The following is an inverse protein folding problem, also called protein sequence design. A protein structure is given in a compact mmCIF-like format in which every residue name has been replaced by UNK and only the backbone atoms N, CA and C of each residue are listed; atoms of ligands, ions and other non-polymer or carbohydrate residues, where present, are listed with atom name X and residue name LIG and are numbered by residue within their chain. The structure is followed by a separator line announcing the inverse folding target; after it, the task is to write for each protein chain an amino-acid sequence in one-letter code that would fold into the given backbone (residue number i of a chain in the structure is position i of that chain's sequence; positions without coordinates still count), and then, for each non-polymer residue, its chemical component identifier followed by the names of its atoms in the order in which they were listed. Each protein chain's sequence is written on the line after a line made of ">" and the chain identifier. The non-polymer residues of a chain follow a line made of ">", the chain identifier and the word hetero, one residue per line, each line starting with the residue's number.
data_IF_062618023123
#
_entry.id   IF_062618023123
#
_cell.length_a   1.000
_cell.length_b   1.000
_cell.length_c   1.000
_cell.angle_alpha   90.00
_cell.angle_beta   90.00
_cell.angle_gamma   90.00
#
_symmetry.space_group_name_H-M   'P 1'
#
loop_
_entity.id
_entity.type
_entity.pdbx_description
1 polymer ?
#
# COMPACT_ATOMS: atom_id res chain seq x y z
N UNK A 1 -5.95 -20.07 -13.96
CA UNK A 1 -5.44 -18.93 -13.55
C UNK A 1 -6.32 -18.58 -12.31
N UNK A 2 -5.72 -18.22 -10.95
CA UNK A 2 -6.51 -17.61 -9.45
C UNK A 2 -6.16 -15.88 -10.10
N UNK A 3 -7.54 -15.78 -9.81
CA UNK A 3 -8.28 -14.36 -9.93
C UNK A 3 -7.49 -13.93 -8.54
N UNK A 4 -6.71 -13.05 -8.55
CA UNK A 4 -5.98 -11.56 -7.67
C UNK A 4 -6.85 -10.47 -7.59
N UNK A 5 -7.10 -10.08 -6.46
CA UNK A 5 -8.14 -8.86 -6.67
C UNK A 5 -6.99 -7.49 -5.94
N UNK A 6 -6.51 -6.84 -6.26
CA UNK A 6 -5.29 -6.21 -6.08
C UNK A 6 -6.45 -4.64 -5.70
N UNK A 7 -5.51 -4.04 -4.41
CA UNK A 7 -6.18 -3.10 -4.08
C UNK A 7 -4.70 -2.46 -3.74
N UNK A 8 -4.44 -0.88 -3.94
CA UNK A 8 -3.61 -0.28 -3.60
C UNK A 8 -3.67 1.17 -3.38
N UNK A 9 -2.84 1.79 -2.30
CA UNK A 9 -2.49 3.21 -2.21
C UNK A 9 -1.52 3.90 -2.15
N UNK A 10 -1.09 4.64 -2.40
CA UNK A 10 0.26 5.94 -2.13
C UNK A 10 -0.03 6.64 -0.92
N UNK A 11 0.54 6.88 0.23
CA UNK A 11 0.92 7.76 1.45
C UNK A 11 2.11 8.67 1.00
N UNK A 12 1.68 9.79 1.03
CA UNK A 12 2.86 11.32 0.85
C UNK A 12 2.61 11.56 1.75
N UNK A 13 3.99 11.70 2.60
CA UNK A 13 4.45 13.03 3.65
C UNK A 13 4.45 13.97 3.75
N UNK A 14 4.34 14.36 5.18
CA UNK A 14 4.92 15.80 5.14
C UNK A 14 6.53 15.94 5.14
N UNK A 15 7.02 17.27 4.38
CA UNK A 15 8.21 17.75 4.39
C UNK A 15 8.49 17.49 6.04
N UNK A 16 10.13 16.89 5.99
CA UNK A 16 10.58 17.10 7.66
C UNK A 16 10.30 15.64 8.14
N UNK A 17 9.61 14.95 7.95
CA UNK A 17 9.13 13.86 8.60
C UNK A 17 9.96 12.37 8.12
N UNK A 18 10.28 11.75 9.36
CA UNK A 18 11.32 10.73 9.56
C UNK A 18 9.68 9.45 9.78
N UNK A 19 9.80 8.51 9.27
CA UNK A 19 9.28 7.61 9.73
C UNK A 19 10.07 6.25 9.05
N UNK A 20 10.37 4.90 9.81
CA UNK A 20 11.18 4.00 9.83
C UNK A 20 10.03 2.52 10.01
N UNK A 21 10.68 1.33 9.02
CA UNK A 21 10.00 0.53 8.93
C UNK A 21 9.66 -0.36 10.23
N UNK A 22 10.42 -0.03 11.31
CA UNK A 22 9.90 -0.27 12.62
C UNK A 22 8.27 0.05 12.78
N UNK A 23 8.29 1.35 12.88
CA UNK A 23 7.20 2.28 12.98
C UNK A 23 5.93 1.65 12.22
N UNK A 24 6.05 1.27 10.74
CA UNK A 24 5.25 1.04 9.95
C UNK A 24 4.55 -0.22 10.11
N UNK A 25 5.54 -1.07 10.35
CA UNK A 25 5.10 -2.52 11.16
C UNK A 25 4.29 -2.44 12.34
N UNK A 26 4.48 -2.17 13.46
CA UNK A 26 3.56 -1.56 14.32
C UNK A 26 2.63 -0.88 13.49
N UNK A 27 2.21 -0.04 13.09
CA UNK A 27 0.87 0.51 12.70
C UNK A 27 0.18 -0.62 11.98
N UNK A 28 1.04 -1.50 10.45
CA UNK A 28 0.35 -2.51 10.59
C UNK A 28 -0.18 -3.72 11.02
N UNK A 29 0.15 -4.32 12.01
CA UNK A 29 0.48 -5.64 12.76
C UNK A 29 -0.80 -5.27 13.54
N UNK A 30 -0.94 -3.52 14.04
CA UNK A 30 -2.07 -3.16 14.98
C UNK A 30 -3.60 -3.50 14.20
N UNK A 31 -3.29 -2.78 12.87
CA UNK A 31 -4.48 -2.64 11.81
C UNK A 31 -5.16 -3.89 11.27
N UNK A 32 -4.21 -5.00 11.22
CA UNK A 32 -4.75 -6.04 10.96
C UNK A 32 -4.94 -6.81 11.82
N UNK A 33 -4.39 -7.48 13.42
CA UNK A 33 -5.13 -7.22 14.64
C UNK A 33 -6.50 -6.86 14.81
N UNK A 34 -7.06 -5.73 13.96
CA UNK A 34 -8.06 -5.15 14.70
C UNK A 34 -9.25 -5.43 13.45
N UNK A 35 -8.78 -5.71 12.51
CA UNK A 35 -9.06 -6.35 11.42
C UNK A 35 -10.08 -7.61 11.47
N UNK A 36 -9.71 -8.21 12.80
CA UNK A 36 -9.43 -9.88 12.75
C UNK A 36 -8.87 -11.08 11.83
N UNK A 37 -7.87 -10.20 10.91
CA UNK A 37 -7.01 -10.93 9.97
C UNK A 37 -6.10 -11.63 11.24
N UNK A 38 -5.98 -13.23 10.48
CA UNK A 38 -4.93 -13.64 11.29
C UNK A 38 -3.82 -13.66 10.53
N UNK A 39 -2.56 -13.20 11.40
CA UNK A 39 -1.00 -13.81 10.60
C UNK A 39 -0.77 -14.85 10.67
N UNK A 40 -0.39 -14.88 9.26
CA UNK A 40 0.63 -16.65 9.14
C UNK A 40 1.98 -16.45 8.74
N UNK A 41 2.49 -15.36 8.29
CA UNK A 41 3.83 -14.77 8.09
C UNK A 41 4.43 -13.32 7.62
N UNK A 42 5.21 -13.36 7.82
CA UNK A 42 6.09 -11.66 8.02
C UNK A 42 6.95 -11.48 7.66
N UNK A 43 7.21 -11.19 6.26
CA UNK A 43 8.33 -10.81 5.42
C UNK A 43 9.16 -9.77 5.60
N UNK A 44 10.19 -10.30 6.10
CA UNK A 44 10.94 -8.31 5.42
C UNK A 44 11.85 -7.98 4.01
N UNK A 45 11.47 -7.38 3.08
CA UNK A 45 11.98 -7.62 1.82
C UNK A 45 14.02 -7.15 2.26
N UNK A 46 14.67 -7.72 1.00
CA UNK A 46 15.82 -8.08 1.13
C UNK A 46 16.43 -6.65 1.58
N UNK A 47 16.03 -5.73 1.07
CA UNK A 47 16.67 -4.37 1.27
C UNK A 47 16.27 -3.26 2.49
N UNK A 48 15.08 -4.28 3.30
CA UNK A 48 15.04 -3.80 4.87
C UNK A 48 13.84 -1.90 3.88
N UNK A 49 13.30 -1.89 2.94
CA UNK A 49 12.26 -1.11 2.61
C UNK A 49 11.04 -1.44 2.37
N UNK A 50 10.70 -3.07 3.18
CA UNK A 50 9.13 -3.65 2.62
C UNK A 50 8.93 -4.46 3.63
N UNK A 51 7.90 -4.47 3.61
CA UNK A 51 7.09 -5.80 4.44
C UNK A 51 5.90 -6.25 4.18
N UNK A 52 6.19 -7.56 4.18
CA UNK A 52 4.73 -8.45 3.40
C UNK A 52 4.11 -9.32 4.53
N UNK A 53 2.69 -8.94 5.02
CA UNK A 53 2.02 -10.20 5.91
C UNK A 53 1.32 -11.00 5.11
N UNK A 54 1.70 -12.45 5.53
CA UNK A 54 0.53 -13.51 4.91
C UNK A 54 -0.70 -13.20 6.13
N UNK A 55 -1.56 -13.45 5.61
CA UNK A 55 -3.11 -13.16 6.49
C UNK A 55 -3.86 -14.23 5.54
N UNK A 56 -4.90 -14.90 6.47
CA UNK A 56 -6.05 -15.79 6.41
C UNK A 56 -6.99 -14.88 4.94
N UNK A 57 -6.59 -13.62 4.94
CA UNK A 57 -7.63 -12.95 3.90
C UNK A 57 -6.79 -12.87 2.02
N UNK A 58 -5.52 -13.04 2.51
CA UNK A 58 -4.30 -12.85 1.13
C UNK A 58 -3.02 -12.29 1.77
N UNK A 59 -2.96 -11.25 1.09
CA UNK A 59 -1.06 -10.75 1.31
C UNK A 59 -1.45 -9.28 1.91
N UNK A 60 -0.45 -8.83 2.27
CA UNK A 60 -0.75 -7.34 2.78
C UNK A 60 0.62 -6.74 2.33
N UNK A 61 1.61 -5.61 1.16
CA UNK A 61 2.31 -5.35 0.87
C UNK A 61 2.72 -4.18 1.23
N UNK A 62 3.76 -4.07 2.24
CA UNK A 62 4.39 -2.20 2.24
C UNK A 62 5.70 -2.35 2.06
N UNK A 63 5.52 -1.11 0.99
CA UNK A 63 7.23 -0.38 0.85
C UNK A 63 7.58 1.13 0.96
N UNK A 64 7.96 1.15 1.79
CA UNK A 64 8.80 2.40 2.06
C UNK A 64 9.57 3.07 1.17
N UNK A 65 9.75 3.96 0.27
CA UNK A 65 10.49 4.61 -0.59
C UNK A 65 10.43 5.72 -0.13
N UNK A 66 12.06 6.54 -0.37
CA UNK A 66 12.19 8.04 -0.21
C UNK A 66 12.58 8.67 -1.22
N UNK A 67 11.18 9.52 -1.43
CA UNK A 67 11.52 10.60 -2.81
C UNK A 67 12.95 11.88 -2.65
N UNK A 68 13.62 11.56 -3.93
CA UNK A 68 14.93 12.59 -4.00
C UNK A 68 14.74 14.15 -3.86
N UNK A 69 13.56 14.50 -2.70
CA UNK A 69 13.10 15.92 -1.37
C UNK A 69 13.82 15.49 -0.42
N UNK A 70 13.74 13.65 -0.27
CA UNK A 70 13.94 12.88 1.01
C UNK A 70 12.61 13.27 2.27
N UNK A 71 11.44 13.22 1.50
CA UNK A 71 10.08 13.11 1.99
C UNK A 71 9.80 11.46 1.96
N UNK A 72 9.50 10.84 2.90
CA UNK A 72 9.27 9.58 2.58
C UNK A 72 8.23 9.28 2.01
N UNK A 73 7.67 8.01 1.35
CA UNK A 73 6.01 7.60 0.19
C UNK A 73 6.36 6.24 0.73
N UNK A 74 5.19 6.31 0.98
CA UNK A 74 4.74 4.71 1.68
C UNK A 74 3.72 4.20 0.76
N UNK A 75 3.99 2.88 -0.18
CA UNK A 75 2.88 2.50 -0.86
C UNK A 75 2.38 1.11 -0.44
N UNK A 76 0.91 0.72 -0.03
CA UNK A 76 0.22 -0.23 0.59
C UNK A 76 -0.38 -0.84 -0.43
N UNK A 77 0.04 -2.46 -0.76
CA UNK A 77 -0.92 -3.08 -1.70
C UNK A 77 -1.54 -4.42 -1.26
N UNK A 78 -2.68 -4.62 -1.07
CA UNK A 78 -3.52 -5.34 -0.61
C UNK A 78 -4.00 -6.54 -1.68
N UNK A 79 -3.58 -7.82 -1.49
CA UNK A 79 -4.02 -8.63 -2.64
C UNK A 79 -4.70 -9.75 -1.84
N UNK A 80 -5.78 -10.00 -2.08
CA UNK A 80 -6.81 -10.87 -1.47
C UNK A 80 -6.94 -12.24 -2.32
N UNK A 81 -6.76 -12.88 -1.47
CA UNK A 81 -7.10 -14.87 -2.25
C UNK A 81 -8.31 -15.07 -2.53
N UNK A 82 -8.32 -16.20 -2.90
CA UNK A 82 -9.87 -17.25 -3.53
C UNK A 82 -10.83 -17.08 -2.31
N UNK A 83 -10.83 -16.78 -0.74
CA UNK A 83 -11.57 -16.03 -0.29
C UNK A 83 -11.78 -15.19 0.29
N UNK A 84 -10.94 -13.67 -0.20
CA UNK A 84 -11.74 -12.68 -0.50
C UNK A 84 -12.46 -12.33 -1.52
N UNK A 85 -13.03 -10.70 -1.06
CA UNK A 85 -14.01 -10.36 -2.44
C UNK A 85 -12.75 -9.25 -2.62
N UNK A 86 -13.39 -8.37 -4.00
CA UNK A 86 -12.44 -7.48 -3.87
C UNK A 86 -12.92 -6.12 -3.04
N UNK A 87 -14.16 -5.97 -2.46
CA UNK A 87 -14.48 -5.77 -1.14
C UNK A 87 -13.84 -5.37 -0.08
N UNK A 88 -13.46 -7.00 0.37
CA UNK A 88 -12.04 -7.30 1.26
C UNK A 88 -10.93 -6.31 0.89
N UNK A 89 -10.48 -6.75 -0.18
CA UNK A 89 -8.80 -5.89 -0.38
C UNK A 89 -9.40 -4.52 0.05
N UNK A 90 -10.18 -3.65 -0.75
CA UNK A 90 -10.56 -2.21 -0.88
C UNK A 90 -10.88 -1.75 1.15
N UNK A 91 -11.39 -2.40 1.47
CA UNK A 91 -11.79 -2.04 3.01
C UNK A 91 -10.35 -2.61 4.10
N UNK A 92 -9.95 -3.49 3.61
CA UNK A 92 -8.36 -3.97 4.33
C UNK A 92 -7.18 -2.40 3.93
N UNK A 93 -7.29 -2.32 2.60
CA UNK A 93 -6.23 -1.39 1.91
C UNK A 93 -6.50 -0.02 3.31
N UNK A 94 -7.92 0.32 2.43
CA UNK A 94 -8.78 1.38 3.51
C UNK A 94 -7.74 1.74 5.47
N UNK A 95 -8.69 0.08 5.65
CA UNK A 95 -8.24 0.81 6.79
C UNK A 95 -6.56 0.64 7.21
N UNK A 96 -6.10 0.22 6.68
CA UNK A 96 -4.28 0.35 6.92
C UNK A 96 -4.10 1.59 6.08
N UNK A 97 -4.39 2.44 5.46
CA UNK A 97 -4.33 3.75 4.91
C UNK A 97 -4.60 5.35 5.98
N UNK A 98 -5.90 4.98 6.13
CA UNK A 98 -6.36 5.60 7.44
C UNK A 98 -5.59 5.67 8.81
N UNK A 99 -5.61 4.20 9.10
CA UNK A 99 -4.50 4.15 10.08
C UNK A 99 -2.74 5.13 10.43
N UNK A 100 -2.55 4.66 9.13
CA UNK A 100 -1.48 5.64 8.63
C UNK A 100 -1.13 7.39 8.88
N UNK A 101 -2.53 7.23 7.97
CA UNK A 101 -3.02 9.25 8.25
C UNK A 101 -3.27 9.43 9.37
N UNK A 102 -3.56 8.55 10.31
CA UNK A 102 -4.47 8.73 11.68
C UNK A 102 -2.99 9.14 12.75
N UNK A 103 -2.07 8.20 12.37
CA UNK A 103 -0.62 7.87 13.14
C UNK A 103 0.37 8.65 12.53
N UNK A 104 0.75 9.24 11.41
CA UNK A 104 1.97 10.25 10.80
C UNK A 104 1.31 10.98 10.50
N UNK A 105 1.71 12.08 10.13
CA UNK A 105 1.80 13.46 9.30
C UNK A 105 2.05 12.99 7.78
N UNK A 106 0.95 12.32 7.35
CA UNK A 106 0.88 11.96 5.59
C UNK A 106 -0.13 13.46 5.17
N UNK A 107 0.13 13.75 4.02
CA UNK A 107 -0.50 15.05 3.24
C UNK A 107 -1.36 14.90 2.18
N UNK A 108 -1.11 13.66 1.78
CA UNK A 108 -2.24 12.88 0.26
C UNK A 108 -1.78 11.68 0.56
N UNK A 109 -3.11 11.05 0.07
CA UNK A 109 -3.19 9.97 -0.43
C UNK A 109 -3.86 9.69 -1.69
N UNK A 110 -3.24 9.05 -2.20
CA UNK A 110 -3.35 8.23 -3.84
C UNK A 110 -3.84 7.10 -4.02
N UNK A 111 -5.12 7.19 -4.22
CA UNK A 111 -6.34 5.74 -4.15
C UNK A 111 -6.21 4.96 -5.85
N UNK A 112 -5.39 4.40 -6.23
CA UNK A 112 -5.20 3.48 -7.32
C UNK A 112 -5.94 3.12 -8.04
N UNK A 113 -7.52 2.86 -7.36
CA UNK A 113 -8.26 1.80 -7.95
C UNK A 113 -9.27 3.37 -8.12
N UNK A 114 -9.07 4.45 -8.50
CA UNK A 114 -9.81 5.45 -8.92
C UNK A 114 -8.76 6.42 -9.73
N UNK A 115 -7.50 6.44 -8.97
CA UNK A 115 -6.36 7.66 -9.66
C UNK A 115 -6.83 8.54 -8.61
N UNK A 116 -7.36 9.23 -7.47
CA UNK A 116 -7.87 10.23 -7.12
C UNK A 116 -6.49 10.25 -6.12
N UNK A 117 -6.13 12.00 -5.68
CA UNK A 117 -5.37 11.89 -4.54
C UNK A 117 -6.29 13.22 -3.60
N UNK A 118 -5.99 12.64 -2.76
CA UNK A 118 -7.14 12.96 -1.70
C UNK A 118 -6.51 13.60 -0.76
N UNK A 119 -6.75 14.92 0.19
CA UNK A 119 -5.52 15.44 1.09
C UNK A 119 -5.96 14.51 2.64
N UNK A 120 -4.80 14.27 3.64
CA UNK A 120 -5.28 13.45 4.33
C UNK A 120 -6.35 13.56 5.45
N UNK A 121 -6.69 15.11 5.23
CA UNK A 121 -8.16 15.51 6.65
C UNK A 121 -9.04 15.17 5.83
N UNK A 122 -9.37 15.09 4.45
CA UNK A 122 -10.30 14.52 3.74
C UNK A 122 -10.53 12.96 3.52
N UNK A 123 -9.59 12.16 3.95
CA UNK A 123 -9.62 10.74 3.77
C UNK A 123 -10.36 9.72 4.35
N UNK A 124 -11.65 10.05 3.87
CA UNK A 124 -12.63 8.85 4.85
C UNK A 124 -13.26 7.99 3.25
N UNK A 125 -13.65 6.73 4.16
CA UNK A 125 -14.39 5.67 3.27
C UNK A 125 -15.45 6.28 2.45
N UNK A 126 -15.65 7.69 3.21
CA UNK A 126 -17.35 8.36 1.86
C UNK A 126 -16.81 9.01 0.95
N UNK A 127 -15.27 9.30 0.96
CA UNK A 127 -14.21 10.16 -0.22
C UNK A 127 -14.35 8.80 -1.20
N UNK A 128 -13.82 7.59 -0.58
CA UNK A 128 -13.68 6.54 -1.94
C UNK A 128 -14.68 6.12 -2.16
N UNK A 129 -16.62 6.22 -2.05
CA UNK A 129 -17.27 5.67 -2.78
C UNK A 129 -18.32 6.78 -3.65
N UNK A 130 -17.70 7.49 -3.75
CA UNK A 130 -18.31 8.73 -4.40
C UNK A 130 -17.61 8.71 -6.22
N UNK A 131 -16.75 7.57 -6.47
CA UNK A 131 -16.31 7.79 -7.67
C UNK A 131 -16.25 6.13 -8.03
N UNK A 132 -16.60 6.65 -9.32
CA UNK A 132 -17.02 5.01 -10.41
C UNK A 132 -15.37 4.54 -10.67
N UNK A 133 -15.33 2.97 -10.52
CA UNK A 133 -14.08 2.53 -10.88
C UNK A 133 -13.65 2.94 -12.15
N UNK A 134 -12.59 3.34 -12.42
CA UNK A 134 -11.84 3.27 -13.47
C UNK A 134 -11.76 2.03 -14.04
N UNK A 135 -12.37 1.10 -14.54
CA UNK A 135 -11.85 -0.33 -15.79
C UNK A 135 -10.01 0.56 -15.75
N UNK A 136 -9.36 -0.43 -15.35
CA UNK A 136 -7.58 -0.48 -15.27
C UNK A 136 -7.11 -0.49 -16.84
N UNK A 137 -6.31 0.06 -17.22
CA UNK A 137 -5.71 -0.32 -18.22
C UNK A 137 -4.37 -1.48 -17.67
N UNK A 138 -3.73 -2.07 -18.15
CA UNK A 138 -2.93 -2.77 -17.47
C UNK A 138 -1.33 -1.91 -17.06
N UNK A 139 -0.98 -2.53 -15.82
CA UNK A 139 -0.05 -1.64 -15.44
C UNK A 139 1.35 -2.40 -16.21
N UNK A 140 1.48 -1.17 -17.09
CA UNK A 140 2.89 -1.77 -17.86
C UNK A 140 3.84 -1.94 -16.53
N UNK A 141 4.11 -3.30 -16.78
CA UNK A 141 5.34 -3.81 -15.86
C UNK A 141 6.59 -2.93 -16.81
N UNK A 142 7.39 -2.30 -15.96
CA UNK A 142 8.74 -1.18 -16.62
C UNK A 142 9.64 -2.09 -16.13
N UNK A 143 9.88 -3.16 -17.29
CA UNK A 143 11.01 -4.82 -16.96
C UNK A 143 11.99 -3.24 -17.02
N UNK A 144 13.26 -3.11 -16.15
CA UNK A 144 14.19 -2.59 -16.52
C UNK A 144 15.37 -3.54 -17.47
N UNK A 145 15.39 -3.33 -18.83
CA UNK A 145 15.99 -4.17 -19.65
C UNK A 145 17.56 -4.11 -19.54
N UNK A 146 18.15 -4.67 -18.74
CA UNK A 146 19.59 -4.61 -18.67
C UNK A 146 20.04 -4.95 -20.22
N UNK A 147 20.40 -4.38 -20.98
CA UNK A 147 21.82 -4.19 -21.59
C UNK A 147 23.22 -3.89 -21.43
N UNK A 148 23.71 -4.89 -20.79
CA UNK A 148 24.90 -5.39 -20.58
C UNK A 148 25.99 -4.66 -21.22
N UNK A 149 27.16 -4.04 -20.80
CA UNK A 149 28.19 -3.64 -21.07
C UNK A 149 28.99 -4.33 -22.52
N UNK A 150 29.32 -3.72 -23.41
CA UNK A 150 30.36 -4.46 -24.04
C UNK A 150 31.69 -3.32 -24.16
N UNK A 151 32.72 -3.95 -23.60
CA UNK A 151 34.13 -3.26 -23.87
C UNK A 151 34.21 -3.46 -24.99
N UNK A 152 35.16 -2.57 -25.57
CA UNK A 152 36.18 -2.76 -26.30
C UNK A 152 36.60 -1.41 -26.98
#
# INVERSE_FOLDING_TARGET
>A
MSTHTLESATLDYAFGTSIGLRDIGGIVAQALRQSGAVLHDIDLGFFGDSLSYGTDYGRVNVVLTMRASGTPKIEIACDVDRRGTPATARRLCYLLASRFVAQTPVRDVVWHATGQRIAAEDFTWGALRGVGHRIGLPSASIVPTHDTLAFA
#
